data_IF_354856764485
#
_entry.id   IF_354856764485
#
_cell.length_a   1.000
_cell.length_b   1.000
_cell.length_c   1.000
_cell.angle_alpha   90.00
_cell.angle_beta   90.00
_cell.angle_gamma   90.00
#
_symmetry.space_group_name_H-M   'P 1'
#
loop_
_entity.id
_entity.type
_entity.pdbx_description
1 polymer ?
#
# COMPACT_ATOMS: atom_id res chain seq x y z
N UNK A 1 -9.38 0.71 8.51
CA UNK A 1 -10.15 1.96 7.66
C UNK A 1 -8.52 3.19 8.56
N UNK A 2 -8.60 4.39 8.09
CA UNK A 2 -7.86 5.54 9.12
C UNK A 2 -8.88 6.20 10.18
N UNK A 3 -8.96 6.07 11.05
CA UNK A 3 -9.65 6.57 12.09
C UNK A 3 -9.16 8.45 12.24
N UNK A 4 -7.73 8.31 12.32
CA UNK A 4 -7.46 10.06 13.00
C UNK A 4 -7.01 11.17 11.71
N UNK A 5 -6.60 10.48 10.79
CA UNK A 5 -6.55 11.31 9.27
C UNK A 5 -6.04 12.67 9.75
N UNK A 6 -4.96 12.98 10.66
CA UNK A 6 -3.82 13.55 10.96
C UNK A 6 -3.06 13.77 9.50
N UNK A 7 -3.09 13.70 8.23
CA UNK A 7 -1.91 13.96 7.13
C UNK A 7 -1.28 15.39 7.64
N UNK A 8 -1.25 16.07 8.06
CA UNK A 8 -0.49 17.38 8.22
C UNK A 8 0.65 17.06 9.48
N UNK A 9 0.53 16.09 10.08
CA UNK A 9 1.60 15.78 11.03
C UNK A 9 2.76 14.75 10.29
N UNK A 10 2.38 14.62 8.96
CA UNK A 10 3.61 13.70 8.36
C UNK A 10 4.99 13.84 8.17
N UNK A 11 4.90 15.78 7.91
CA UNK A 11 6.34 15.86 8.03
C UNK A 11 7.26 15.70 9.04
N UNK A 12 6.34 16.00 10.16
CA UNK A 12 6.91 16.25 11.37
C UNK A 12 7.45 14.78 11.83
N UNK A 13 6.90 13.49 11.36
CA UNK A 13 7.59 12.22 11.62
C UNK A 13 8.14 12.02 10.90
N UNK A 14 8.49 12.17 9.15
CA UNK A 14 9.17 12.13 8.53
C UNK A 14 10.72 12.55 8.93
N UNK A 15 10.75 13.96 9.50
CA UNK A 15 11.61 14.47 10.32
C UNK A 15 12.32 13.66 11.34
N UNK A 16 11.92 13.19 12.05
CA UNK A 16 11.87 12.05 13.11
C UNK A 16 12.73 10.84 13.15
N UNK A 17 12.09 10.53 11.89
CA UNK A 17 13.02 9.26 11.37
C UNK A 17 14.34 9.54 10.68
N UNK A 18 14.06 10.88 9.68
CA UNK A 18 15.60 10.78 9.42
C UNK A 18 16.70 11.26 10.43
N UNK A 19 16.30 11.80 12.32
CA UNK A 19 17.25 11.97 12.91
C UNK A 19 17.54 10.82 13.66
N UNK A 20 16.52 9.57 13.62
CA UNK A 20 16.58 8.43 14.05
C UNK A 20 17.96 7.29 13.56
N UNK A 21 18.56 6.50 14.24
CA UNK A 21 19.07 5.61 13.70
C UNK A 21 18.18 4.37 12.89
N UNK A 22 17.51 4.45 12.00
CA UNK A 22 16.07 3.66 11.35
C UNK A 22 16.55 3.12 10.23
N UNK A 23 17.67 2.76 9.89
CA UNK A 23 18.01 2.66 8.13
C UNK A 23 17.29 2.18 7.28
N UNK A 24 16.38 1.08 7.28
CA UNK A 24 15.37 0.41 7.16
C UNK A 24 13.90 1.65 6.50
N UNK A 25 13.75 2.23 7.50
CA UNK A 25 12.57 3.52 7.29
C UNK A 25 13.36 4.69 6.53
N UNK A 26 14.83 4.88 5.93
CA UNK A 26 15.05 5.57 6.03
C UNK A 26 15.14 5.92 4.05
N UNK A 27 14.49 4.20 3.65
CA UNK A 27 14.40 3.99 2.26
C UNK A 27 13.06 4.63 1.80
N UNK A 28 12.61 4.15 3.09
CA UNK A 28 10.73 4.67 3.32
C UNK A 28 10.08 6.02 2.89
N UNK A 29 11.16 6.39 4.00
CA UNK A 29 10.99 8.29 4.09
C UNK A 29 11.34 8.66 3.00
N UNK A 30 12.63 8.20 2.39
CA UNK A 30 12.37 8.76 0.90
C UNK A 30 11.54 8.70 -0.37
N UNK A 31 10.82 7.66 0.33
CA UNK A 31 9.90 6.81 -0.99
C UNK A 31 8.51 7.73 -0.90
N UNK A 32 7.89 7.78 0.59
CA UNK A 32 6.81 8.86 0.86
C UNK A 32 7.47 10.79 0.51
N UNK A 33 8.38 11.00 0.45
CA UNK A 33 8.85 11.78 0.20
C UNK A 33 8.89 12.56 -0.87
N UNK A 34 8.64 11.26 -2.24
CA UNK A 34 8.41 11.83 -3.64
C UNK A 34 7.19 11.64 -4.06
N UNK A 35 6.03 11.02 -3.42
CA UNK A 35 4.80 11.26 -3.48
C UNK A 35 3.67 11.88 -2.18
N UNK A 36 4.77 12.92 -1.90
CA UNK A 36 4.46 13.50 -0.35
C UNK A 36 3.10 13.86 -0.11
N UNK A 37 2.18 14.84 -1.48
CA UNK A 37 0.92 15.43 -2.01
C UNK A 37 0.28 13.96 -1.65
N UNK A 38 0.50 13.30 -2.61
CA UNK A 38 -0.28 12.21 -2.85
C UNK A 38 -0.51 11.31 -1.26
N UNK A 39 0.41 11.55 -0.56
CA UNK A 39 0.40 10.51 0.63
C UNK A 39 -0.34 11.18 1.92
N UNK A 40 -0.11 12.51 1.94
CA UNK A 40 -0.77 13.26 2.76
C UNK A 40 -2.16 13.54 2.30
N UNK A 41 -2.67 13.51 1.21
CA UNK A 41 -4.08 13.41 0.95
C UNK A 41 -4.63 12.09 1.06
N UNK A 42 -4.01 11.27 0.96
CA UNK A 42 -4.40 10.05 1.51
C UNK A 42 -4.53 9.33 2.91
N UNK A 43 -3.71 10.46 3.61
CA UNK A 43 -3.97 10.41 5.07
C UNK A 43 -5.26 11.23 5.65
N UNK A 44 -5.71 12.35 4.79
CA UNK A 44 -6.30 13.15 5.11
C UNK A 44 -7.94 13.38 4.43
N UNK A 45 -8.10 12.85 3.43
CA UNK A 45 -9.27 12.43 3.08
C UNK A 45 -10.18 11.15 3.19
N UNK A 46 -11.41 11.57 3.14
CA UNK A 46 -11.84 10.49 3.72
C UNK A 46 -12.15 8.98 2.61
N UNK A 47 -11.81 9.29 1.24
CA UNK A 47 -11.76 8.42 0.52
C UNK A 47 -10.87 7.18 0.82
N UNK A 48 -11.21 5.83 0.60
CA UNK A 48 -10.64 4.53 0.90
C UNK A 48 -10.52 3.76 -0.44
N UNK A 49 -9.53 3.34 -1.15
CA UNK A 49 -9.44 1.80 -1.65
C UNK A 49 -9.19 0.57 -1.09
N UNK A 50 -9.83 0.36 0.36
CA UNK A 50 -10.19 -1.18 1.05
C UNK A 50 -10.54 -1.94 0.55
N UNK A 51 -12.27 -1.59 0.10
CA UNK A 51 -12.87 -2.63 -0.99
C UNK A 51 -11.90 -3.11 -1.82
N UNK A 52 -12.15 -2.32 -2.61
CA UNK A 52 -11.64 -2.68 -3.98
C UNK A 52 -9.82 -3.76 -4.19
N UNK A 53 -9.36 -2.90 -2.62
CA UNK A 53 -7.82 -3.52 -2.08
C UNK A 53 -8.32 -4.98 -1.96
N UNK A 54 -9.28 -5.26 -1.02
CA UNK A 54 -9.95 -6.50 -0.33
C UNK A 54 -10.41 -7.64 -1.43
N UNK A 55 -10.92 -7.01 -2.93
CA UNK A 55 -11.36 -7.76 -4.30
C UNK A 55 -10.62 -7.78 -4.71
N UNK A 56 -9.34 -7.29 -4.83
CA UNK A 56 -7.62 -7.29 -5.78
C UNK A 56 -7.04 -8.36 -4.82
N UNK A 57 -7.33 -8.44 -3.58
CA UNK A 57 -6.80 -9.62 -2.97
C UNK A 57 -7.39 -10.97 -2.70
N UNK A 58 -8.72 -10.95 -2.67
CA UNK A 58 -9.49 -12.00 -3.17
C UNK A 58 -8.80 -12.86 -4.51
N UNK A 59 -9.38 -11.88 -5.48
CA UNK A 59 -8.55 -12.36 -6.65
C UNK A 59 -7.34 -13.14 -6.85
N UNK A 60 -6.27 -12.20 -6.52
CA UNK A 60 -4.59 -12.56 -6.02
C UNK A 60 -4.54 -13.76 -5.20
N UNK A 61 -5.27 -14.16 -4.59
CA UNK A 61 -5.54 -15.65 -3.28
C UNK A 61 -6.00 -16.13 -4.60
N UNK A 62 -7.13 -16.42 -4.74
CA UNK A 62 -7.67 -17.41 -6.03
C UNK A 62 -6.27 -17.68 -7.01
N UNK A 63 -5.94 -16.58 -7.79
CA UNK A 63 -5.37 -17.18 -8.97
C UNK A 63 -3.92 -17.87 -8.26
N UNK A 64 -3.45 -17.64 -7.37
CA UNK A 64 -2.22 -18.44 -6.53
C UNK A 64 -2.51 -19.86 -6.14
N UNK A 65 -3.73 -19.66 -5.84
CA UNK A 65 -4.31 -21.40 -5.21
C UNK A 65 -4.67 -22.40 -6.86
N UNK A 66 -4.81 -21.45 -7.49
CA UNK A 66 -5.02 -21.86 -9.38
C UNK A 66 -3.72 -22.13 -10.20
N UNK A 67 -2.77 -21.68 -9.68
CA UNK A 67 -1.50 -21.13 -10.88
C UNK A 67 -1.03 -22.31 -10.32
N UNK A 68 -0.58 -23.08 -12.23
CA UNK A 68 0.09 -24.51 -12.62
C UNK A 68 -0.87 -25.07 -12.70
N UNK A 69 -2.49 -25.31 -12.02
CA UNK A 69 -3.88 -26.02 -12.33
C UNK A 69 -4.53 -25.91 -13.45
N UNK A 70 -4.07 -25.18 -14.43
CA UNK A 70 -4.60 -24.76 -15.56
C UNK A 70 -3.59 -25.09 -16.75
N UNK A 71 -3.61 -26.14 -17.71
CA UNK A 71 -3.29 -26.50 -18.63
C UNK A 71 -3.80 -26.95 -19.80
N UNK A 72 -3.39 -26.85 -21.05
CA UNK A 72 -3.76 -27.24 -22.67
C UNK A 72 -5.06 -28.69 -22.15
N UNK A 73 -4.93 -29.51 -21.34
CA UNK A 73 -5.99 -30.53 -21.35
C UNK A 73 -7.22 -29.81 -20.62
N UNK A 74 -7.23 -28.73 -20.18
CA UNK A 74 -8.73 -28.05 -20.11
C UNK A 74 -8.62 -26.67 -20.57
N UNK A 75 -7.70 -26.88 -22.06
CA UNK A 75 -8.56 -25.82 -23.27
C UNK A 75 -8.83 -26.48 -24.07
N UNK A 76 -8.96 -27.35 -23.92
CA UNK A 76 -9.65 -28.25 -25.76
C UNK A 76 -11.08 -28.70 -24.73
N UNK A 77 -11.55 -27.86 -26.42
CA UNK A 77 -12.98 -27.99 -26.68
C UNK A 77 -13.51 -29.42 -26.76
#
# INVERSE_FOLDING_TARGET
>A
MLTEREGERLPEWLDAVRKDDLPSLHALAAGIDRDRDAVIAGLTLPWSSGIVEGHVNRIKMLKRQTFGRAGFRLLRK
#
